data_IF_358518641258
#
_entry.id   IF_358518641258
#
_cell.length_a   1.000
_cell.length_b   1.000
_cell.length_c   1.000
_cell.angle_alpha   90.00
_cell.angle_beta   90.00
_cell.angle_gamma   90.00
#
_symmetry.space_group_name_H-M   'P 1'
#
loop_
_entity.id
_entity.type
_entity.pdbx_description
1 polymer ?
#
# COMPACT_ATOMS: atom_id res chain seq x y z
N UNK A 1 31.63 57.98 -58.85
CA UNK A 1 32.58 57.71 -57.66
C UNK A 1 32.25 57.98 -56.11
N UNK A 2 32.06 56.07 -56.15
CA UNK A 2 32.88 55.38 -55.49
C UNK A 2 33.94 56.27 -54.61
N UNK A 3 33.97 56.22 -53.25
CA UNK A 3 33.75 54.71 -52.15
C UNK A 3 33.60 55.60 -50.56
N UNK A 4 33.07 54.71 -49.63
CA UNK A 4 33.69 54.10 -49.05
C UNK A 4 32.69 53.39 -47.85
N UNK A 5 32.95 52.06 -47.21
CA UNK A 5 32.83 51.76 -46.05
C UNK A 5 31.79 51.69 -45.30
N UNK A 6 30.98 50.19 -45.23
CA UNK A 6 31.34 49.42 -44.39
C UNK A 6 31.69 49.56 -43.04
N UNK A 7 30.73 49.44 -41.80
CA UNK A 7 30.80 49.32 -40.33
C UNK A 7 29.29 49.63 -39.90
N UNK A 8 29.01 48.71 -38.93
CA UNK A 8 27.72 48.70 -38.15
C UNK A 8 26.54 47.73 -38.52
N UNK A 9 26.98 46.63 -38.99
CA UNK A 9 25.78 45.59 -39.16
C UNK A 9 26.15 44.54 -38.09
N UNK A 10 26.66 44.88 -37.12
CA UNK A 10 27.11 43.21 -36.32
C UNK A 10 26.33 43.03 -34.88
N UNK A 11 25.43 44.14 -34.55
CA UNK A 11 24.72 44.09 -33.74
C UNK A 11 22.43 43.99 -33.80
N UNK A 12 21.95 43.58 -34.69
CA UNK A 12 20.79 43.39 -34.98
C UNK A 12 20.30 42.15 -35.12
N UNK A 13 21.03 40.89 -34.95
CA UNK A 13 20.77 39.77 -35.31
C UNK A 13 20.97 39.00 -34.05
N UNK A 14 21.08 39.34 -32.99
CA UNK A 14 21.58 38.58 -31.29
C UNK A 14 20.38 39.14 -30.32
N UNK A 15 19.26 39.72 -31.04
CA UNK A 15 18.22 39.72 -29.96
C UNK A 15 16.94 39.14 -30.38
N UNK A 16 16.54 38.28 -31.16
CA UNK A 16 15.62 37.36 -31.96
C UNK A 16 15.49 35.22 -31.36
N UNK A 17 16.48 35.34 -30.84
CA UNK A 17 17.24 34.00 -30.95
C UNK A 17 16.50 33.39 -29.35
N UNK A 18 16.29 34.03 -28.55
CA UNK A 18 16.32 34.13 -26.94
C UNK A 18 14.45 33.58 -26.43
N UNK A 19 13.81 34.26 -27.16
CA UNK A 19 12.27 34.15 -27.18
C UNK A 19 11.59 33.19 -27.93
N UNK A 20 12.26 32.60 -28.25
CA UNK A 20 11.71 31.07 -28.84
C UNK A 20 12.07 29.57 -28.32
N UNK A 21 12.32 29.71 -26.68
CA UNK A 21 12.43 28.35 -25.94
C UNK A 21 11.81 28.41 -24.30
N UNK A 22 10.73 29.24 -24.19
CA UNK A 22 9.99 29.86 -22.98
C UNK A 22 8.66 29.77 -22.99
N UNK A 23 8.05 28.71 -24.16
CA UNK A 23 6.58 28.58 -24.09
C UNK A 23 5.68 27.02 -24.75
N UNK A 24 7.10 25.78 -24.25
CA UNK A 24 6.30 24.71 -24.44
C UNK A 24 6.65 23.73 -23.99
N UNK A 25 7.53 23.94 -22.00
CA UNK A 25 7.06 22.87 -21.45
C UNK A 25 5.82 22.39 -20.98
N UNK A 26 4.99 21.48 -21.67
CA UNK A 26 4.11 20.81 -21.44
C UNK A 26 3.68 20.96 -20.43
N UNK A 27 2.70 21.25 -19.86
CA UNK A 27 1.69 20.65 -18.65
C UNK A 27 1.40 19.07 -18.54
N UNK A 28 2.25 18.24 -17.89
CA UNK A 28 2.58 17.32 -17.87
C UNK A 28 1.71 17.18 -16.01
N UNK A 29 0.48 17.77 -16.28
CA UNK A 29 -0.25 17.48 -14.69
C UNK A 29 -0.63 15.86 -15.00
N UNK A 30 -0.13 15.33 -14.05
CA UNK A 30 0.60 14.01 -13.70
C UNK A 30 -1.28 14.05 -12.84
N UNK A 31 -2.47 13.49 -13.70
CA UNK A 31 -3.70 13.63 -12.71
C UNK A 31 -3.23 12.39 -12.15
N UNK A 32 -3.12 12.64 -10.66
CA UNK A 32 -3.13 11.25 -10.18
C UNK A 32 -4.80 11.21 -9.94
N UNK A 33 -5.32 10.23 -10.79
CA UNK A 33 -7.03 10.10 -10.00
C UNK A 33 -6.76 9.18 -8.89
N UNK A 34 -7.56 9.70 -8.14
CA UNK A 34 -7.38 9.44 -6.74
C UNK A 34 -8.45 7.65 -6.65
N UNK A 35 -7.69 7.08 -6.33
CA UNK A 35 -7.89 5.56 -6.53
C UNK A 35 -9.14 5.24 -5.24
N UNK A 36 -10.24 4.83 -6.23
CA UNK A 36 -11.87 5.21 -5.61
C UNK A 36 -11.36 3.80 -5.25
N UNK A 37 -11.73 3.09 -3.59
CA UNK A 37 -12.12 1.89 -3.30
C UNK A 37 -13.36 1.52 -3.15
N UNK A 38 -14.93 1.23 -3.57
CA UNK A 38 -15.79 0.21 -3.73
C UNK A 38 -15.80 -0.26 -2.42
N UNK A 39 -16.19 0.01 -1.76
CA UNK A 39 -16.57 -1.03 -0.21
C UNK A 39 -17.59 -1.26 -0.06
N UNK A 40 -17.68 -2.91 0.38
CA UNK A 40 -19.07 -3.33 0.72
C UNK A 40 -19.26 -3.95 2.05
N UNK A 41 -20.80 -4.16 2.31
CA UNK A 41 -20.82 -3.61 4.30
C UNK A 41 -19.95 -4.92 4.95
N UNK A 42 -19.71 -4.33 6.26
CA UNK A 42 -18.65 -4.57 7.30
C UNK A 42 -19.25 -5.75 7.78
N UNK A 43 -18.32 -7.03 8.05
CA UNK A 43 -18.74 -8.23 9.17
C UNK A 43 -17.16 -7.62 10.15
N UNK A 44 -17.75 -7.24 11.25
CA UNK A 44 -16.43 -7.53 12.42
C UNK A 44 -16.85 -8.79 12.80
N UNK A 45 -15.62 -9.35 13.14
CA UNK A 45 -15.53 -10.82 13.73
C UNK A 45 -14.55 -10.62 15.28
N UNK A 46 -15.09 -11.09 16.52
CA UNK A 46 -14.34 -10.87 17.54
C UNK A 46 -13.58 -12.03 17.18
N UNK A 47 -12.66 -12.19 18.08
CA UNK A 47 -11.68 -13.49 18.67
C UNK A 47 -11.09 -13.28 19.98
N UNK A 48 -11.00 -14.25 20.46
CA UNK A 48 -11.25 -14.94 22.53
C UNK A 48 -9.96 -13.92 22.77
N UNK A 49 -9.96 -13.60 23.89
CA UNK A 49 -9.46 -13.17 25.11
C UNK A 49 -8.50 -11.94 24.78
N UNK A 50 -7.75 -11.22 23.90
CA UNK A 50 -6.83 -10.32 23.71
C UNK A 50 -7.58 -9.06 22.80
N UNK A 51 -8.99 -8.90 23.02
CA UNK A 51 -10.25 -7.49 22.45
C UNK A 51 -9.50 -7.43 20.42
N UNK A 52 -8.42 -8.51 20.73
CA UNK A 52 -8.16 -8.32 18.96
C UNK A 52 -9.76 -8.94 17.37
N UNK A 53 -9.43 -8.16 17.29
CA UNK A 53 -10.81 -8.08 15.69
C UNK A 53 -10.41 -8.04 14.22
N UNK A 54 -10.96 -8.69 13.91
CA UNK A 54 -10.62 -9.39 12.09
C UNK A 54 -11.91 -9.03 11.16
N UNK A 55 -11.54 -8.61 10.27
CA UNK A 55 -12.82 -8.04 9.39
C UNK A 55 -12.31 -7.93 7.83
N UNK A 56 -13.22 -9.30 7.18
CA UNK A 56 -12.68 -9.25 6.26
C UNK A 56 -13.39 -9.05 4.77
N UNK A 57 -13.25 -8.54 3.63
CA UNK A 57 -14.41 -7.96 2.72
C UNK A 57 -13.22 -8.30 1.38
N UNK A 58 -14.24 -8.37 0.57
CA UNK A 58 -13.91 -7.78 -1.10
C UNK A 58 -13.72 -6.28 -1.24
N UNK A 59 -13.43 -5.98 -2.24
CA UNK A 59 -12.73 -4.57 -2.61
C UNK A 59 -12.24 -4.70 -4.39
N UNK A 60 -12.89 -3.75 -5.04
CA UNK A 60 -12.71 -3.29 -5.99
C UNK A 60 -11.35 -2.16 -5.91
N UNK A 61 -10.40 -2.15 -6.56
CA UNK A 61 -9.33 -1.07 -6.41
C UNK A 61 -9.49 -0.35 -8.45
N UNK A 62 -9.92 1.01 -8.28
CA UNK A 62 -9.33 1.25 -9.76
C UNK A 62 -8.48 1.77 -9.50
N UNK A 63 -7.48 2.11 -10.32
CA UNK A 63 -5.97 2.88 -10.80
C UNK A 63 -6.20 3.67 -12.05
N UNK A 64 -6.21 4.63 -12.74
CA UNK A 64 -6.62 4.97 -13.96
C UNK A 64 -7.54 4.13 -14.75
N UNK A 65 -7.26 2.98 -15.91
CA UNK A 65 -8.05 1.86 -16.62
C UNK A 65 -7.61 0.88 -16.04
N UNK A 66 -7.12 0.58 -14.92
CA UNK A 66 -6.92 -0.50 -14.19
C UNK A 66 -7.98 -1.06 -13.31
N UNK A 67 -8.70 -1.92 -13.18
CA UNK A 67 -9.34 -2.27 -12.26
C UNK A 67 -8.51 -4.04 -11.95
N UNK A 68 -8.59 -3.96 -10.03
CA UNK A 68 -8.22 -4.98 -9.37
C UNK A 68 -8.81 -5.40 -8.09
N UNK A 69 -9.53 -6.67 -8.57
CA UNK A 69 -10.12 -7.22 -7.20
C UNK A 69 -9.17 -7.94 -5.95
N UNK A 70 -8.97 -7.45 -4.93
CA UNK A 70 -8.46 -7.70 -4.02
C UNK A 70 -9.80 -8.15 -2.78
N UNK A 71 -9.39 -8.29 -1.54
CA UNK A 71 -9.52 -9.10 -0.51
C UNK A 71 -8.85 -8.42 0.73
N UNK A 72 -9.20 -7.87 1.32
CA UNK A 72 -8.59 -6.61 2.31
C UNK A 72 -9.07 -7.38 3.52
N UNK A 73 -8.09 -7.61 4.13
CA UNK A 73 -7.66 -8.16 6.09
C UNK A 73 -7.48 -7.08 6.77
N UNK A 74 -8.55 -6.77 7.33
CA UNK A 74 -8.52 -5.51 8.22
C UNK A 74 -8.68 -6.25 9.84
N UNK A 75 -7.22 -5.93 11.02
CA UNK A 75 -7.01 -6.28 11.82
C UNK A 75 -6.91 -5.64 12.53
N UNK A 76 -7.40 -5.42 13.83
CA UNK A 76 -7.32 -4.32 15.34
C UNK A 76 -7.07 -5.25 16.27
N UNK A 77 -6.14 -4.54 17.17
CA UNK A 77 -6.01 -5.12 18.36
C UNK A 77 -5.90 -3.70 19.80
N UNK A 78 -6.39 -3.90 20.56
CA UNK A 78 -6.22 -2.55 21.59
C UNK A 78 -4.85 -2.41 21.94
N UNK A 79 -3.66 -2.87 21.49
CA UNK A 79 -2.64 -2.79 21.85
C UNK A 79 -2.13 -2.67 20.55
N UNK A 80 -1.48 -1.45 20.45
CA UNK A 80 -0.72 -0.65 18.81
C UNK A 80 -0.22 -1.77 18.48
N UNK A 81 -0.25 -2.23 17.22
CA UNK A 81 1.05 -2.90 16.51
C UNK A 81 2.63 -2.11 16.34
N UNK A 82 2.88 -2.17 17.72
CA UNK A 82 4.41 -1.57 17.42
C UNK A 82 5.52 -2.01 16.75
N UNK A 83 6.53 -1.53 16.89
CA UNK A 83 7.50 -2.44 15.63
C UNK A 83 8.07 -1.61 14.58
N UNK A 84 9.33 0.02 15.33
CA UNK A 84 9.56 0.55 14.62
C UNK A 84 10.01 -0.02 13.24
N UNK A 85 11.57 -0.33 12.47
CA UNK A 85 11.01 -0.43 11.73
C UNK A 85 11.15 -1.85 10.35
N UNK A 86 10.81 -2.63 11.02
CA UNK A 86 10.31 -4.19 10.59
C UNK A 86 9.38 -4.21 10.22
N UNK A 87 8.87 -5.33 9.37
CA UNK A 87 7.41 -5.73 8.69
C UNK A 87 7.12 -6.47 9.47
N UNK A 88 5.51 -6.31 9.37
CA UNK A 88 4.30 -6.60 9.97
C UNK A 88 3.76 -7.75 8.79
N UNK A 89 3.57 -9.03 9.60
CA UNK A 89 3.29 -10.11 8.81
C UNK A 89 2.40 -10.77 9.03
N UNK A 90 1.45 -10.93 8.19
CA UNK A 90 -0.29 -11.42 8.63
C UNK A 90 0.20 -13.53 8.25
N UNK A 91 -0.07 -14.07 9.29
CA UNK A 91 0.00 -15.59 8.76
C UNK A 91 -1.30 -15.98 8.97
N UNK A 92 -1.71 -16.86 7.93
CA UNK A 92 -3.17 -17.49 7.92
C UNK A 92 -3.15 -19.02 7.59
N UNK A 93 -2.43 -19.67 8.38
CA UNK A 93 -2.29 -21.48 8.59
C UNK A 93 -0.75 -21.01 8.37
N UNK A 94 -0.22 -21.66 7.18
CA UNK A 94 1.21 -22.03 6.64
C UNK A 94 1.33 -20.96 5.27
N UNK A 95 0.31 -20.09 4.93
CA UNK A 95 0.83 -18.79 4.34
C UNK A 95 0.58 -17.46 5.05
N UNK A 96 2.02 -16.98 4.60
CA UNK A 96 2.14 -15.23 5.19
C UNK A 96 1.76 -14.46 3.95
N UNK A 97 2.22 -13.43 4.59
CA UNK A 97 1.31 -11.99 3.65
C UNK A 97 1.70 -11.13 4.61
N UNK A 98 2.93 -10.15 3.61
CA UNK A 98 3.59 -9.04 4.20
C UNK A 98 3.02 -7.91 3.97
N UNK A 99 3.69 -6.56 4.41
CA UNK A 99 3.52 -5.29 3.92
C UNK A 99 1.83 -4.82 3.89
N UNK A 100 1.58 -4.48 5.30
CA UNK A 100 0.14 -4.39 5.51
C UNK A 100 0.26 -2.66 5.49
N UNK A 101 -1.46 -1.92 5.19
CA UNK A 101 -1.03 -0.91 4.92
C UNK A 101 -1.26 -0.28 6.50
N UNK A 102 -1.14 1.03 6.87
CA UNK A 102 -2.34 1.35 8.28
C UNK A 102 -3.25 1.52 7.87
N UNK A 103 -4.45 1.34 9.18
CA UNK A 103 -5.54 1.37 8.79
C UNK A 103 -6.16 2.67 9.53
N UNK A 104 -5.65 3.05 10.65
CA UNK A 104 -5.28 4.19 11.00
C UNK A 104 -3.70 4.79 11.73
N UNK A 105 -3.86 6.48 12.39
CA UNK A 105 -3.12 7.12 12.60
C UNK A 105 -2.31 6.42 14.62
N UNK A 106 -3.06 5.67 14.96
CA UNK A 106 -2.43 5.02 15.85
C UNK A 106 -2.08 3.92 16.00
N UNK A 107 -1.92 3.22 14.98
CA UNK A 107 -1.05 2.10 14.80
C UNK A 107 -2.03 0.95 15.43
N UNK A 108 -3.32 1.21 16.10
CA UNK A 108 -3.83 -0.28 16.18
C UNK A 108 -4.83 -0.82 15.07
N UNK A 109 -4.48 -0.49 13.76
CA UNK A 109 -5.49 -1.26 12.92
C UNK A 109 -4.47 -1.64 11.54
N UNK A 110 -4.02 -2.47 11.26
CA UNK A 110 -3.25 -3.08 9.96
C UNK A 110 -4.37 -3.68 8.97
N UNK A 111 -4.23 -3.45 7.44
CA UNK A 111 -5.17 -3.70 6.73
C UNK A 111 -4.39 -4.48 5.82
N UNK A 112 -4.25 -5.56 5.23
CA UNK A 112 -3.50 -6.57 4.40
C UNK A 112 -4.28 -6.91 2.98
N UNK A 113 -3.65 -6.84 1.71
CA UNK A 113 -3.96 -6.90 0.58
C UNK A 113 -3.72 -8.43 0.50
N UNK A 114 -4.73 -9.21 -0.40
CA UNK A 114 -4.57 -10.32 -0.94
C UNK A 114 -5.33 -10.05 -2.19
N UNK A 115 -4.52 -10.73 -3.45
CA UNK A 115 -5.39 -11.48 -4.25
C UNK A 115 -6.36 -12.22 -4.21
N UNK A 116 -7.49 -12.76 -5.23
CA UNK A 116 -8.39 -13.34 -4.86
C UNK A 116 -8.27 -14.92 -4.68
N UNK A 117 -7.20 -15.20 -5.53
CA UNK A 117 -6.27 -16.65 -6.08
C UNK A 117 -5.28 -16.62 -4.45
N UNK A 118 -4.87 -15.86 -4.07
CA UNK A 118 -4.15 -15.83 -2.85
C UNK A 118 -4.91 -16.37 -1.89
N UNK A 119 -6.08 -15.64 -1.37
CA UNK A 119 -7.26 -15.88 -0.28
C UNK A 119 -7.92 -17.22 -0.60
N UNK A 120 -7.92 -17.52 -1.97
CA UNK A 120 -8.66 -19.26 -2.43
C UNK A 120 -7.46 -20.42 -1.69
N UNK A 121 -6.39 -19.96 -1.44
CA UNK A 121 -5.26 -20.75 -1.16
C UNK A 121 -5.38 -21.15 0.43
N UNK A 122 -6.24 -20.15 1.30
CA UNK A 122 -5.80 -20.66 2.27
C UNK A 122 -7.58 -21.11 3.15
N UNK A 123 -7.66 -22.23 4.36
CA UNK A 123 -8.69 -23.35 4.30
C UNK A 123 -9.62 -22.53 5.20
N UNK A 124 -10.56 -22.15 5.12
CA UNK A 124 -11.37 -22.11 6.22
C UNK A 124 -11.03 -22.62 7.54
N UNK A 125 -10.76 -22.26 8.76
CA UNK A 125 -10.79 -22.13 9.91
C UNK A 125 -8.96 -22.57 10.50
N UNK A 126 -8.64 -21.97 9.36
CA UNK A 126 -6.87 -21.76 9.29
C UNK A 126 -6.34 -20.52 10.41
N UNK A 127 -5.59 -21.25 11.50
CA UNK A 127 -5.26 -19.94 12.34
C UNK A 127 -4.87 -18.53 11.99
N UNK A 128 -5.13 -17.73 12.21
CA UNK A 128 -4.87 -16.20 11.82
C UNK A 128 -3.85 -15.45 12.89
N UNK A 129 -3.03 -15.23 12.47
CA UNK A 129 -1.83 -14.36 13.58
C UNK A 129 -1.46 -13.19 12.97
N UNK A 130 -0.75 -11.79 13.49
CA UNK A 130 0.12 -11.08 12.59
C UNK A 130 1.20 -11.34 13.72
N UNK A 131 2.47 -11.11 13.10
CA UNK A 131 3.70 -11.10 13.37
C UNK A 131 4.41 -9.84 13.21
N UNK A 132 5.56 -9.51 13.96
CA UNK A 132 6.17 -8.66 13.98
C UNK A 132 8.19 -9.05 13.79
N UNK A 133 8.63 -8.53 12.88
CA UNK A 133 10.10 -9.20 13.02
C UNK A 133 10.53 -10.12 12.24
N UNK A 134 11.88 -10.64 11.65
CA UNK A 134 12.28 -11.89 10.87
C UNK A 134 11.94 -12.83 11.81
N UNK A 135 11.57 -14.03 10.96
CA UNK A 135 11.56 -15.43 11.96
C UNK A 135 12.93 -15.70 11.96
N UNK A 136 13.74 -15.25 11.21
CA UNK A 136 15.55 -15.59 10.82
C UNK A 136 15.82 -16.38 12.05
N UNK A 137 15.85 -17.49 12.69
CA UNK A 137 16.40 -17.70 13.81
C UNK A 137 17.82 -17.26 14.52
N UNK A 138 17.66 -16.38 15.09
CA UNK A 138 19.27 -15.80 15.51
C UNK A 138 20.18 -17.18 15.98
N UNK A 139 21.36 -16.90 15.09
CA UNK A 139 22.17 -17.74 15.17
C UNK A 139 22.66 -18.63 16.89
N UNK A 140 22.26 -18.24 17.62
CA UNK A 140 21.83 -18.57 18.81
C UNK A 140 20.77 -19.57 19.54
N UNK A 141 20.04 -19.30 18.16
CA UNK A 141 18.52 -20.16 18.76
C UNK A 141 17.57 -19.78 19.03
N UNK A 142 17.51 -17.71 19.09
CA UNK A 142 16.72 -17.20 20.13
C UNK A 142 16.22 -16.01 18.96
N UNK A 143 15.67 -16.81 17.82
CA UNK A 143 14.52 -15.89 17.23
C UNK A 143 12.82 -16.22 17.46
N UNK A 144 12.37 -15.90 18.65
CA UNK A 144 11.15 -15.76 18.70
C UNK A 144 10.50 -14.48 17.86
N UNK A 145 9.86 -14.27 17.25
CA UNK A 145 8.77 -13.06 17.33
C UNK A 145 8.98 -12.27 18.20
N UNK A 146 9.50 -11.05 18.15
CA UNK A 146 9.09 -9.79 19.32
C UNK A 146 7.68 -10.14 19.88
N UNK A 147 6.84 -10.14 18.94
CA UNK A 147 5.08 -10.03 19.64
C UNK A 147 4.51 -10.80 18.72
N UNK A 148 3.71 -11.55 18.70
CA UNK A 148 2.62 -12.96 18.15
C UNK A 148 0.91 -11.94 18.41
N UNK A 149 0.02 -11.05 17.75
CA UNK A 149 -1.25 -10.64 17.76
C UNK A 149 -2.09 -12.18 16.95
N UNK A 150 -2.79 -12.80 18.23
CA UNK A 150 -3.74 -13.85 17.76
C UNK A 150 -4.96 -13.67 17.18
N UNK A 151 -5.63 -13.89 16.09
CA UNK A 151 -6.90 -13.26 15.56
C UNK A 151 -7.79 -14.38 15.32
N UNK A 152 -7.60 -15.38 16.10
CA UNK A 152 -8.17 -17.08 16.25
C UNK A 152 -8.65 -17.64 14.68
N UNK A 153 -9.49 -17.91 14.67
CA UNK A 153 -9.53 -19.08 13.09
C UNK A 153 -9.93 -18.04 12.09
N UNK A 154 -9.55 -18.56 10.81
CA UNK A 154 -10.23 -17.64 8.97
C UNK A 154 -11.57 -18.29 9.61
N UNK A 155 -12.70 -17.39 9.22
CA UNK A 155 -14.40 -17.83 8.74
C UNK A 155 -14.43 -17.12 7.44
N UNK A 156 -14.41 -17.84 6.12
CA UNK A 156 -14.55 -17.36 5.03
C UNK A 156 -16.05 -17.60 4.86
N UNK A 157 -16.92 -18.05 5.75
CA UNK A 157 -18.40 -17.12 5.87
C UNK A 157 -18.84 -16.11 5.38
N UNK A 158 -17.93 -15.00 6.06
CA UNK A 158 -17.56 -13.47 6.83
C UNK A 158 -17.96 -12.79 5.60
N UNK A 159 -17.08 -13.26 4.40
CA UNK A 159 -16.45 -12.44 3.33
C UNK A 159 -18.17 -12.18 3.05
N UNK A 160 -18.40 -10.51 2.79
CA UNK A 160 -19.26 -9.56 2.20
C UNK A 160 -20.67 -10.19 2.49
N UNK A 161 -20.82 -9.89 4.02
CA UNK A 161 -22.38 -9.89 4.28
C UNK A 161 -22.84 -8.55 4.90
#
# INVERSE_FOLDING_TARGET
>A
MSSENTAINRWRNGLLVVCACLAMSASFLMAQSPSQVLSFPHAVVKTDDDGNKISIRSVLRIAGATRRSLIEIEVYSDVAFGGGNDTHVLHIGSRKFAWPRAGDATGHTLIFELMPEQFAKVKNGDEVRVSYGSNEESPDGRATPRRVWKFGKLDKSKIDK
#
